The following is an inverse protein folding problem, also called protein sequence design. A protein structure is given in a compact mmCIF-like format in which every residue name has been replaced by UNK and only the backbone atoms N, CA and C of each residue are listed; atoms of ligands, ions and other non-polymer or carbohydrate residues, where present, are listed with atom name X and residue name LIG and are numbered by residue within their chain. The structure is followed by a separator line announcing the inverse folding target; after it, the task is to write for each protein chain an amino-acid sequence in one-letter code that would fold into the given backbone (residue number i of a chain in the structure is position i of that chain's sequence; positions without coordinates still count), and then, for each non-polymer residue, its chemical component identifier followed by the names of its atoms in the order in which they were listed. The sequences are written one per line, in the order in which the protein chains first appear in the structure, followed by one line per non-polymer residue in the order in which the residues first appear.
data_IF_213341783756
#
_entry.id   IF_213341783756
#
_cell.length_a   1.000
_cell.length_b   1.000
_cell.length_c   1.000
_cell.angle_alpha   90.00
_cell.angle_beta   90.00
_cell.angle_gamma   90.00
#
_symmetry.space_group_name_H-M   'P 1'
#
loop_
_entity.id
_entity.type
_entity.pdbx_description
1 polymer ?
#
# COMPACT_ATOMS: atom_id res chain seq x y z
N UNK A 1 -6.69 -51.04 -24.02
CA UNK A 1 -7.77 -50.16 -23.17
C UNK A 1 -7.11 -50.00 -22.12
N UNK A 2 -6.52 -48.74 -21.58
CA UNK A 2 -6.62 -47.27 -21.25
C UNK A 2 -7.06 -47.04 -20.01
N UNK A 3 -6.61 -46.37 -18.87
CA UNK A 3 -5.78 -45.46 -19.12
C UNK A 3 -5.17 -45.10 -17.99
N UNK A 4 -3.47 -44.63 -17.76
CA UNK A 4 -3.07 -44.38 -16.69
C UNK A 4 -2.99 -42.53 -16.22
N UNK A 5 -4.06 -42.52 -15.39
CA UNK A 5 -4.43 -41.16 -15.38
C UNK A 5 -3.07 -39.88 -14.68
N UNK A 6 -2.11 -39.83 -15.51
CA UNK A 6 -1.23 -38.37 -15.13
C UNK A 6 -1.51 -37.55 -14.68
N UNK A 7 -1.28 -37.47 -13.63
CA UNK A 7 -1.43 -36.17 -12.42
C UNK A 7 -0.53 -35.53 -12.98
N UNK A 8 -0.97 -34.26 -14.24
CA UNK A 8 -0.23 -32.75 -14.40
C UNK A 8 0.41 -32.27 -12.70
N UNK A 9 1.93 -32.21 -13.17
CA UNK A 9 2.18 -31.16 -11.74
C UNK A 9 2.08 -29.66 -11.89
N UNK A 10 0.95 -29.26 -12.63
CA UNK A 10 0.78 -28.23 -12.30
C UNK A 10 0.29 -27.57 -11.49
N UNK A 11 -0.89 -28.53 -10.81
CA UNK A 11 -1.81 -27.68 -9.70
C UNK A 11 -0.97 -27.47 -8.90
N UNK A 12 0.28 -28.20 -8.36
CA UNK A 12 1.11 -27.40 -7.25
C UNK A 12 1.70 -25.76 -6.79
N UNK A 13 1.52 -25.10 -8.02
CA UNK A 13 2.25 -23.97 -8.12
C UNK A 13 1.83 -22.97 -7.79
N UNK A 14 0.61 -23.04 -7.70
CA UNK A 14 -0.09 -21.70 -7.86
C UNK A 14 -0.72 -21.47 -5.95
N UNK A 15 -0.29 -22.10 -5.17
CA UNK A 15 -0.32 -21.80 -3.43
C UNK A 15 0.48 -21.30 -3.01
N UNK A 16 1.90 -20.61 -3.20
CA UNK A 16 3.19 -20.33 -2.90
C UNK A 16 3.29 -18.80 -3.11
N UNK A 17 2.42 -17.78 -3.62
CA UNK A 17 2.53 -16.39 -3.63
C UNK A 17 1.31 -16.58 -2.69
N UNK A 18 1.76 -15.40 -1.47
CA UNK A 18 0.80 -15.01 -0.58
C UNK A 18 0.32 -13.97 -1.30
N UNK A 19 -0.99 -13.79 -1.65
CA UNK A 19 -1.93 -12.85 -2.21
C UNK A 19 -1.07 -11.39 -1.24
N UNK A 20 -1.48 -10.55 -1.99
CA UNK A 20 -1.26 -9.05 -1.81
C UNK A 20 -2.21 -8.69 -0.49
N UNK A 21 -3.10 -9.72 -0.40
CA UNK A 21 -4.27 -9.47 0.15
C UNK A 21 -3.86 -10.07 1.61
N UNK A 22 -3.29 -11.57 1.84
CA UNK A 22 -2.75 -11.80 3.25
C UNK A 22 -1.62 -11.32 3.89
N UNK A 23 -0.61 -10.33 2.83
CA UNK A 23 0.33 -9.09 3.08
C UNK A 23 -0.49 -7.70 3.71
N UNK A 24 -1.55 -7.48 3.43
CA UNK A 24 -2.19 -6.58 4.00
C UNK A 24 -3.06 -6.48 5.47
N UNK A 25 -3.37 -7.62 5.30
CA UNK A 25 -4.27 -8.27 6.42
C UNK A 25 -3.12 -8.81 7.93
N UNK A 26 -2.13 -9.07 7.41
CA UNK A 26 -0.82 -9.56 8.18
C UNK A 26 -0.66 -8.19 8.88
N UNK A 27 -0.38 -7.37 8.14
CA UNK A 27 0.11 -6.13 8.56
C UNK A 27 -0.35 -5.11 9.31
N UNK A 28 -1.99 -5.07 9.21
CA UNK A 28 -2.96 -4.77 10.38
C UNK A 28 -2.54 -5.51 11.49
N UNK A 29 -2.47 -6.71 11.41
CA UNK A 29 -2.29 -7.44 12.49
C UNK A 29 -1.21 -7.59 13.44
N UNK A 30 0.31 -7.48 12.52
CA UNK A 30 1.20 -7.64 13.17
C UNK A 30 2.00 -6.06 14.02
N UNK A 31 1.27 -4.92 13.07
CA UNK A 31 2.00 -3.69 13.75
C UNK A 31 1.21 -3.63 14.96
N UNK A 32 0.03 -3.67 15.31
CA UNK A 32 -0.82 -2.93 16.51
C UNK A 32 -1.41 -1.80 15.92
N UNK A 33 -0.69 -0.79 14.76
CA UNK A 33 -1.27 0.18 14.33
C UNK A 33 -2.44 0.11 13.26
N UNK A 34 -3.82 0.81 13.86
CA UNK A 34 -4.96 1.30 13.43
C UNK A 34 -4.81 2.10 12.04
N UNK A 35 -3.25 1.78 11.25
CA UNK A 35 -3.23 2.82 9.69
C UNK A 35 -3.56 1.73 8.48
N UNK A 36 -4.04 2.05 7.70
CA UNK A 36 -3.99 1.78 6.58
C UNK A 36 -3.50 2.66 5.33
N UNK A 37 -2.00 2.11 4.40
CA UNK A 37 -2.40 3.03 2.76
C UNK A 37 -3.50 2.83 2.25
N UNK A 38 -3.54 4.52 1.84
CA UNK A 38 -4.80 5.16 1.27
C UNK A 38 -4.73 4.46 -0.40
N UNK A 39 -3.18 4.28 -0.92
CA UNK A 39 -2.83 3.59 -1.93
C UNK A 39 -2.78 2.07 -1.96
N UNK A 40 -3.19 1.33 -1.06
CA UNK A 40 -3.20 -0.07 -1.11
C UNK A 40 -4.01 -0.44 -2.69
N UNK A 41 -3.18 -1.56 -3.05
CA UNK A 41 -3.16 -2.39 -4.44
C UNK A 41 -2.39 -2.70 -4.86
N UNK A 42 -2.44 -3.81 -6.33
CA UNK A 42 -1.74 -4.34 -6.55
C UNK A 42 -0.18 -3.79 -6.71
N UNK A 43 0.90 -4.74 -6.32
CA UNK A 43 2.57 -4.77 -6.58
C UNK A 43 2.29 -3.59 -8.01
N UNK A 44 3.25 -2.67 -8.12
CA UNK A 44 3.54 -1.89 -8.88
C UNK A 44 4.08 -3.03 -10.18
N UNK A 45 3.89 -2.49 -11.39
CA UNK A 45 4.51 -3.55 -12.27
C UNK A 45 5.87 -3.00 -12.73
N UNK A 46 6.43 -3.82 -13.25
CA UNK A 46 7.77 -3.81 -13.43
C UNK A 46 8.14 -2.54 -14.66
N UNK A 47 7.12 -1.91 -15.53
CA UNK A 47 7.71 -1.19 -16.17
C UNK A 47 7.00 -0.07 -15.88
N UNK A 48 6.07 0.19 -14.99
CA UNK A 48 5.20 1.65 -14.19
C UNK A 48 6.58 1.69 -13.17
N UNK A 49 7.57 1.16 -12.65
CA UNK A 49 8.87 1.46 -11.51
C UNK A 49 10.22 2.03 -12.20
N UNK A 50 10.39 1.34 -13.50
CA UNK A 50 10.83 1.89 -14.97
C UNK A 50 11.31 3.24 -15.39
N UNK A 51 9.28 3.30 -15.63
CA UNK A 51 9.00 4.76 -16.00
C UNK A 51 9.77 5.96 -14.52
N UNK A 52 9.37 5.19 -13.64
CA UNK A 52 9.33 6.34 -12.49
C UNK A 52 10.42 6.37 -12.44
N UNK A 53 11.14 5.34 -11.93
CA UNK A 53 12.86 5.61 -11.59
C UNK A 53 13.45 6.44 -13.17
N UNK A 54 13.15 6.24 -14.56
CA UNK A 54 13.80 6.90 -15.37
C UNK A 54 13.62 8.63 -15.35
N UNK A 55 11.85 9.24 -14.74
CA UNK A 55 11.43 10.04 -14.35
C UNK A 55 12.55 10.87 -13.21
N UNK A 56 12.91 10.11 -12.01
CA UNK A 56 13.92 10.52 -11.12
C UNK A 56 15.39 10.55 -11.40
N UNK A 57 15.89 9.77 -12.31
CA UNK A 57 17.12 9.71 -13.27
C UNK A 57 17.23 11.10 -13.68
N UNK A 58 16.56 11.39 -14.86
CA UNK A 58 16.31 12.72 -15.23
C UNK A 58 16.17 14.48 -14.55
N UNK A 59 15.48 14.10 -13.30
CA UNK A 59 15.48 15.19 -11.78
C UNK A 59 16.84 15.17 -11.29
N UNK A 60 17.35 13.93 -10.94
CA UNK A 60 18.35 13.88 -10.19
C UNK A 60 19.75 13.51 -10.95
N UNK A 61 20.09 14.02 -11.83
CA UNK A 61 21.31 13.23 -12.94
C UNK A 61 22.86 13.04 -12.23
N UNK A 62 23.02 14.15 -10.71
CA UNK A 62 23.71 13.77 -9.84
C UNK A 62 24.15 12.76 -9.33
N UNK A 63 23.14 12.08 -9.53
CA UNK A 63 22.74 10.17 -8.47
C UNK A 63 23.33 8.98 -9.25
N UNK A 64 24.14 8.26 -8.92
CA UNK A 64 24.53 7.16 -9.64
C UNK A 64 23.33 6.03 -10.08
N UNK A 65 24.24 5.24 -11.29
CA UNK A 65 22.91 4.24 -11.45
C UNK A 65 22.22 3.32 -10.63
N UNK A 66 23.45 2.68 -9.75
CA UNK A 66 23.74 2.01 -8.64
C UNK A 66 22.70 2.23 -7.83
N UNK A 67 22.51 3.50 -7.18
CA UNK A 67 21.48 4.24 -6.62
C UNK A 67 19.74 3.73 -7.11
N UNK A 68 19.73 4.13 -8.44
CA UNK A 68 18.57 3.81 -9.10
C UNK A 68 18.30 2.34 -8.48
N UNK A 69 19.02 1.56 -9.13
CA UNK A 69 19.38 0.18 -9.41
C UNK A 69 18.98 -0.34 -7.75
N UNK A 70 19.49 -0.35 -7.10
CA UNK A 70 19.20 -0.54 -5.63
C UNK A 70 17.50 -0.13 -5.16
N UNK A 71 17.09 1.31 -5.38
CA UNK A 71 15.88 1.70 -5.46
C UNK A 71 15.13 0.81 -6.22
N UNK A 72 14.91 0.41 -7.01
CA UNK A 72 13.87 -0.31 -7.73
C UNK A 72 14.17 -1.53 -6.90
N UNK A 73 15.29 -2.65 -7.07
CA UNK A 73 15.12 -3.83 -6.23
C UNK A 73 14.15 -3.66 -4.60
N UNK A 74 14.29 -2.35 -4.46
CA UNK A 74 13.40 -2.12 -2.41
C UNK A 74 12.26 -1.77 -3.00
N UNK A 75 11.71 -1.28 -3.72
CA UNK A 75 10.10 -0.66 -3.99
C UNK A 75 9.58 -2.33 -4.54
N UNK A 76 10.67 -3.17 -5.46
CA UNK A 76 9.68 -4.29 -5.72
C UNK A 76 9.56 -5.46 -4.66
N UNK A 77 10.53 -5.20 -3.45
CA UNK A 77 10.53 -5.55 -2.42
C UNK A 77 9.26 -5.33 -1.09
N UNK A 78 9.25 -3.97 -1.01
CA UNK A 78 8.26 -3.88 -0.29
C UNK A 78 7.02 -3.63 -1.04
N UNK A 79 6.89 -4.38 -1.90
CA UNK A 79 5.22 -4.42 -2.72
C UNK A 79 4.56 -3.50 -2.79
N UNK A 80 5.08 -1.72 -2.77
CA UNK A 80 4.11 -0.99 -3.34
C UNK A 80 3.50 -1.08 -4.15
N UNK A 81 2.36 -0.24 -4.01
CA UNK A 81 1.55 -0.14 -5.88
C UNK A 81 2.06 0.97 -6.45
N UNK A 82 1.26 1.04 -7.85
CA UNK A 82 1.57 1.79 -9.00
C UNK A 82 1.27 2.99 -8.03
N UNK A 83 -0.30 3.21 -7.67
CA UNK A 83 -0.46 4.88 -6.90
C UNK A 83 0.41 5.03 -5.89
N UNK A 84 0.85 4.25 -4.75
CA UNK A 84 2.15 4.64 -3.98
C UNK A 84 3.05 5.14 -4.89
N UNK A 85 3.63 4.68 -5.40
CA UNK A 85 4.86 5.06 -5.70
C UNK A 85 4.67 6.38 -6.85
N UNK A 86 3.73 6.61 -7.90
CA UNK A 86 3.13 7.58 -8.29
C UNK A 86 3.33 8.83 -6.94
N UNK A 87 2.62 8.71 -6.27
CA UNK A 87 2.96 9.92 -4.95
C UNK A 87 3.59 10.22 -4.64
N UNK A 88 4.42 8.92 -4.61
CA UNK A 88 6.03 9.07 -3.50
C UNK A 88 6.61 9.97 -5.06
N UNK A 89 7.07 9.92 -5.85
CA UNK A 89 8.19 10.25 -6.44
C UNK A 89 7.55 11.53 -6.77
N UNK A 90 6.29 11.73 -7.50
CA UNK A 90 5.72 13.43 -7.65
C UNK A 90 5.83 14.03 -6.25
N UNK A 91 5.49 13.48 -4.85
CA UNK A 91 5.57 14.29 -3.73
C UNK A 91 7.69 14.45 -3.50
N UNK A 92 7.98 13.49 -3.82
CA UNK A 92 9.61 13.86 -3.71
C UNK A 92 10.36 15.03 -5.05
N UNK A 93 9.80 14.97 -6.26
CA UNK A 93 9.73 16.01 -7.19
C UNK A 93 9.44 17.30 -6.63
N UNK A 94 8.19 17.61 -5.95
CA UNK A 94 7.70 18.82 -5.58
C UNK A 94 7.71 19.48 -4.54
N UNK A 95 8.79 18.46 -3.55
CA UNK A 95 9.11 18.85 -2.08
C UNK A 95 10.44 19.04 -1.96
N UNK A 96 10.86 17.91 -2.60
CA UNK A 96 12.37 18.02 -2.17
C UNK A 96 13.67 19.00 -2.40
N UNK A 97 14.14 19.64 -1.07
CA UNK A 97 15.35 20.29 -0.87
C UNK A 97 16.78 19.72 -1.29
N UNK A 98 16.95 20.81 -1.44
CA UNK A 98 19.34 20.74 -1.84
C UNK A 98 19.33 19.85 -0.80
N UNK A 99 18.95 18.51 -0.25
CA UNK A 99 19.88 17.85 0.47
C UNK A 99 20.01 16.19 -0.56
N UNK A 100 20.61 15.26 -0.05
CA UNK A 100 21.09 14.23 -1.30
C UNK A 100 19.97 13.24 -0.62
N UNK A 101 19.33 12.99 -1.87
CA UNK A 101 18.54 11.87 -2.09
C UNK A 101 18.42 10.98 -1.26
N UNK A 102 17.88 10.22 -0.38
CA UNK A 102 17.67 9.16 0.22
C UNK A 102 16.35 7.58 -0.43
N UNK A 103 16.97 6.47 -0.22
CA UNK A 103 16.11 5.65 -0.36
C UNK A 103 15.16 5.78 0.60
N UNK A 104 15.65 6.45 1.82
CA UNK A 104 14.29 5.93 2.71
C UNK A 104 13.00 7.51 2.12
N UNK A 105 13.70 8.34 2.01
CA UNK A 105 12.84 9.78 1.35
C UNK A 105 11.99 9.29 0.03
N UNK A 106 12.40 7.81 -0.10
CA UNK A 106 10.96 7.44 -1.31
C UNK A 106 10.06 6.55 -0.88
N UNK A 107 10.72 5.72 0.00
CA UNK A 107 9.57 4.27 0.23
C UNK A 107 9.22 4.63 1.65
N UNK A 108 9.58 5.65 2.18
CA UNK A 108 8.64 6.09 3.73
C UNK A 108 7.31 7.34 3.27
N UNK A 109 7.48 7.59 2.14
CA UNK A 109 6.06 8.46 1.54
C UNK A 109 5.23 7.50 1.31
N UNK A 110 4.06 7.68 2.23
CA UNK A 110 3.15 6.92 2.22
C UNK A 110 1.72 7.55 2.53
N UNK A 111 0.59 7.40 1.90
CA UNK A 111 -0.14 8.26 2.85
C UNK A 111 -1.32 7.45 3.73
N UNK A 112 -1.01 7.17 5.22
CA UNK A 112 -1.57 6.80 6.03
C UNK A 112 -2.88 7.45 6.88
N UNK A 113 -4.16 6.68 6.45
CA UNK A 113 -5.34 6.90 7.15
C UNK A 113 -5.74 5.82 8.45
N UNK A 114 -5.97 6.32 9.29
CA UNK A 114 -6.56 5.75 11.07
C UNK A 114 -7.46 4.97 10.40
N UNK A 115 -7.78 3.74 10.87
CA UNK A 115 -9.13 3.09 10.65
C UNK A 115 -9.35 2.07 12.02
N UNK A 116 -10.27 2.30 12.56
CA UNK A 116 -10.58 1.83 13.80
C UNK A 116 -11.69 0.23 13.76
N UNK A 117 -11.63 -0.74 14.67
CA UNK A 117 -12.49 -1.27 14.72
C UNK A 117 -14.51 -0.46 15.44
N UNK A 118 -15.22 -1.26 15.38
CA UNK A 118 -15.59 -0.99 16.17
C UNK A 118 -16.51 -0.48 17.11
N UNK A 119 -15.36 -1.30 18.14
CA UNK A 119 -15.41 -1.11 19.57
C UNK A 119 -14.71 0.53 20.04
N UNK A 120 -13.37 0.52 19.21
CA UNK A 120 -12.72 1.76 18.90
C UNK A 120 -13.44 2.88 18.78
N UNK A 121 -14.27 2.91 17.56
CA UNK A 121 -15.15 3.77 17.23
C UNK A 121 -16.08 4.49 18.17
N UNK A 122 -17.10 3.34 18.66
CA UNK A 122 -17.44 3.78 20.03
C UNK A 122 -16.64 4.53 21.34
N UNK A 123 -15.64 3.96 21.15
CA UNK A 123 -14.97 4.78 22.40
C UNK A 123 -14.43 5.97 22.12
N UNK A 124 -13.74 6.43 20.96
CA UNK A 124 -13.59 7.74 20.05
C UNK A 124 -14.82 8.90 20.13
N UNK A 125 -15.55 8.34 19.41
CA UNK A 125 -16.86 9.33 19.72
C UNK A 125 -17.37 9.43 20.79
N UNK A 126 -17.51 8.56 22.05
CA UNK A 126 -17.47 9.16 23.16
C UNK A 126 -16.60 9.72 23.94
N UNK A 127 -15.58 9.70 23.76
CA UNK A 127 -14.03 10.57 24.01
C UNK A 127 -14.80 11.85 23.46
N UNK A 128 -14.75 12.27 22.00
CA UNK A 128 -15.09 13.40 21.70
C UNK A 128 -16.27 14.31 21.06
N UNK A 129 -17.57 13.57 22.27
CA UNK A 129 -18.93 14.08 22.27
C UNK A 129 -19.33 14.12 20.50
N UNK A 130 -18.63 12.92 19.72
CA UNK A 130 -19.14 12.76 18.15
C UNK A 130 -20.16 11.99 17.85
N UNK A 131 -21.07 12.32 16.83
CA UNK A 131 -21.87 11.25 16.34
C UNK A 131 -21.15 10.03 15.66
N UNK A 132 -21.69 8.55 15.75
CA UNK A 132 -20.96 7.41 15.55
C UNK A 132 -21.79 7.73 13.83
N UNK A 133 -22.33 8.34 13.49
CA UNK A 133 -22.81 8.86 12.05
C UNK A 133 -21.64 9.55 11.36
N UNK A 134 -20.72 9.94 11.88
CA UNK A 134 -19.75 10.78 11.41
C UNK A 134 -18.08 9.59 10.78
N UNK A 135 -18.31 8.35 11.07
CA UNK A 135 -18.08 7.45 10.79
C UNK A 135 -18.35 6.45 9.55
N UNK A 136 -17.70 6.84 8.32
CA UNK A 136 -18.02 5.37 7.40
C UNK A 136 -17.48 4.30 7.74
N UNK A 137 -18.17 2.94 7.26
CA UNK A 137 -17.25 1.56 6.92
C UNK A 137 -17.05 1.44 5.78
N UNK A 138 -15.26 0.54 5.63
CA UNK A 138 -14.43 0.62 5.09
C UNK A 138 -13.69 -0.94 5.16
N UNK A 139 -14.49 -1.46 3.97
CA UNK A 139 -13.71 -3.13 4.18
C UNK A 139 -12.44 -3.47 3.64
N UNK A 140 -12.04 -3.84 4.21
CA UNK A 140 -10.44 -4.52 3.71
C UNK A 140 -10.44 -5.80 3.46
N UNK A 141 -10.13 -6.17 2.00
CA UNK A 141 -10.37 -7.32 1.58
C UNK A 141 -11.56 -8.29 1.89
N UNK A 142 -11.39 -9.56 2.28
CA UNK A 142 -12.29 -10.43 2.07
C UNK A 142 -12.74 -10.34 4.08
N UNK A 143 -12.36 -9.21 4.62
CA UNK A 143 -12.27 -9.41 6.31
C UNK A 143 -14.15 -9.34 6.38
N UNK A 144 -14.73 -10.33 6.92
CA UNK A 144 -16.10 -10.67 7.62
C UNK A 144 -16.69 -9.39 8.54
N UNK A 145 -15.64 -8.41 9.31
CA UNK A 145 -15.77 -7.36 9.68
C UNK A 145 -15.38 -6.22 9.16
N UNK A 146 -16.28 -5.12 8.92
CA UNK A 146 -15.86 -3.75 8.03
C UNK A 146 -15.03 -2.89 9.43
N UNK A 147 -14.20 -2.06 8.97
CA UNK A 147 -13.32 -1.08 10.01
C UNK A 147 -14.31 0.03 9.72
N UNK A 148 -14.05 1.08 10.73
CA UNK A 148 -14.27 2.21 10.52
C UNK A 148 -13.29 3.53 10.07
N UNK A 149 -13.86 4.45 9.80
CA UNK A 149 -13.06 5.87 9.09
C UNK A 149 -13.93 6.83 9.17
N UNK A 150 -13.24 7.72 9.46
CA UNK A 150 -13.97 9.32 9.52
C UNK A 150 -14.73 9.94 8.01
N UNK A 151 -15.73 10.20 7.82
CA UNK A 151 -16.28 10.80 6.59
C UNK A 151 -14.81 12.17 6.21
N UNK A 152 -15.14 12.55 6.83
CA UNK A 152 -13.96 13.69 6.55
C UNK A 152 -12.89 12.87 5.82
N UNK A 153 -12.25 11.95 6.22
CA UNK A 153 -10.86 11.80 6.39
C UNK A 153 -11.28 10.89 4.71
N UNK A 154 -12.00 9.99 4.63
CA UNK A 154 -12.58 9.73 3.55
C UNK A 154 -12.69 10.23 2.53
N UNK A 155 -13.46 11.66 2.50
CA UNK A 155 -13.20 12.23 1.46
C UNK A 155 -11.76 13.28 0.90
N UNK A 156 -10.86 13.55 2.24
CA UNK A 156 -9.64 13.80 2.20
C UNK A 156 -8.98 13.41 1.34
N UNK A 157 -8.97 11.81 1.66
CA UNK A 157 -8.11 11.42 0.95
C UNK A 157 -8.20 10.27 -0.01
N UNK A 158 -9.83 10.33 -0.80
CA UNK A 158 -10.77 9.60 -1.40
C UNK A 158 -10.54 8.45 -1.41
N UNK A 159 -10.95 7.78 -0.22
CA UNK A 159 -10.58 5.77 -0.03
C UNK A 159 -12.08 5.92 -0.70
N UNK A 160 -11.51 4.37 -1.49
CA UNK A 160 -12.77 3.50 -1.80
C UNK A 160 -13.47 2.83 -0.71
N UNK A 161 -15.20 2.43 -0.62
CA UNK A 161 -15.73 1.76 0.00
C UNK A 161 -14.93 0.69 0.33
N UNK A 162 -14.16 -0.30 -0.22
CA UNK A 162 -13.77 -1.36 -0.19
C UNK A 162 -12.19 -1.08 -0.69
N UNK A 163 -10.78 -1.44 0.57
CA UNK A 163 -9.24 -1.61 -0.66
C UNK A 163 -9.18 -3.30 -0.56
#
# INVERSE_FOLDING_TARGET
MNEVQRIAPQRLMNSLAPSPKDGLALTLAKNGSEEVSVFAGPPASAAHIAASMHKLSVCFPDMTKEFFSILTERISKTGMSDARLDYAVNRVLDTFTYKQLTIADVLSLDVKCRVMSYAEMCNDAAKRGASTDDYAPLRIGDADKPVWVLKVDKIRYRLPDAL
#
